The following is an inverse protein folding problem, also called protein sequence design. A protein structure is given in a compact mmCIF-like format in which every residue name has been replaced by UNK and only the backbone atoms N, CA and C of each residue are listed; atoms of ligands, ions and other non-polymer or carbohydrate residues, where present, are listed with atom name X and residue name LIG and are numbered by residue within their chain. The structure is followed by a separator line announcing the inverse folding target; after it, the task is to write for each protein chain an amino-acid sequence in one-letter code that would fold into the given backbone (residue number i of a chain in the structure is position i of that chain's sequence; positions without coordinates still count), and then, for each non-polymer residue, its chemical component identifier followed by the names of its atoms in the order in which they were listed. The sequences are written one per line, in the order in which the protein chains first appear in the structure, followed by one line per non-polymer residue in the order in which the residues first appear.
data_IF_131337092652
#
_entry.id   IF_131337092652
#
_cell.length_a   1.000
_cell.length_b   1.000
_cell.length_c   1.000
_cell.angle_alpha   90.00
_cell.angle_beta   90.00
_cell.angle_gamma   90.00
#
_symmetry.space_group_name_H-M   'P 1'
#
loop_
_entity.id
_entity.type
_entity.pdbx_description
1 polymer ?
#
# COMPACT_ATOMS: atom_id res chain seq x y z
N UNK A 1 36.03 -13.55 -29.05
CA UNK A 1 35.25 -13.86 -28.50
C UNK A 1 34.14 -15.28 -28.66
N UNK A 2 34.71 -16.09 -27.66
CA UNK A 2 33.47 -17.58 -27.76
C UNK A 2 32.10 -16.87 -27.43
N UNK A 3 31.13 -17.52 -28.42
CA UNK A 3 29.60 -17.03 -28.68
C UNK A 3 29.40 -17.36 -27.33
N UNK A 4 28.23 -16.73 -26.62
CA UNK A 4 27.32 -16.94 -25.34
C UNK A 4 26.96 -18.34 -25.45
N UNK A 5 26.86 -19.11 -24.43
CA UNK A 5 25.73 -20.26 -24.77
C UNK A 5 24.51 -19.74 -25.12
N UNK A 6 24.11 -20.80 -26.10
CA UNK A 6 22.53 -20.45 -26.30
C UNK A 6 21.81 -20.71 -25.36
N UNK A 7 20.64 -20.42 -24.77
CA UNK A 7 19.56 -21.17 -23.89
C UNK A 7 19.28 -22.35 -24.40
N UNK A 8 18.52 -22.92 -23.25
CA UNK A 8 17.81 -24.61 -23.69
C UNK A 8 17.06 -23.81 -24.05
N UNK A 9 16.27 -25.44 -25.35
CA UNK A 9 15.10 -25.44 -25.92
C UNK A 9 13.74 -25.15 -24.85
N UNK A 10 12.59 -24.09 -24.85
CA UNK A 10 11.79 -24.16 -23.90
C UNK A 10 11.31 -25.28 -23.13
N UNK A 11 11.21 -26.76 -23.73
CA UNK A 11 10.78 -27.67 -22.79
C UNK A 11 11.84 -28.78 -21.85
N UNK A 12 13.03 -27.79 -21.95
CA UNK A 12 14.24 -28.53 -21.59
C UNK A 12 14.47 -27.00 -20.01
N UNK A 13 14.09 -25.91 -20.18
CA UNK A 13 14.10 -25.06 -19.54
C UNK A 13 14.01 -24.91 -17.79
N UNK A 14 14.64 -24.36 -17.06
CA UNK A 14 14.08 -24.78 -15.84
C UNK A 14 12.79 -23.57 -15.46
N UNK A 15 12.01 -24.36 -14.47
CA UNK A 15 10.90 -23.37 -13.72
C UNK A 15 10.92 -22.18 -13.65
N UNK A 16 12.28 -21.62 -13.10
CA UNK A 16 12.70 -20.01 -12.17
C UNK A 16 12.66 -19.16 -14.16
N UNK A 17 12.78 -20.06 -14.99
CA UNK A 17 12.76 -19.05 -16.60
C UNK A 17 11.46 -19.40 -16.79
N UNK A 18 10.62 -19.88 -17.27
CA UNK A 18 8.99 -20.82 -17.71
C UNK A 18 8.01 -20.22 -17.00
N UNK A 19 7.66 -20.69 -15.72
CA UNK A 19 6.63 -20.48 -14.80
C UNK A 19 6.67 -19.82 -13.29
N UNK A 20 7.77 -20.06 -12.66
CA UNK A 20 8.01 -19.72 -11.63
C UNK A 20 8.10 -17.87 -11.34
N UNK A 21 7.33 -17.55 -10.61
CA UNK A 21 6.73 -16.35 -10.30
C UNK A 21 8.05 -15.65 -9.89
N UNK A 22 8.42 -14.26 -10.49
CA UNK A 22 9.76 -14.10 -10.39
C UNK A 22 10.14 -13.70 -9.07
N UNK A 23 9.21 -13.25 -7.75
CA UNK A 23 9.47 -13.27 -6.58
C UNK A 23 7.95 -13.60 -6.02
N UNK A 24 8.11 -14.63 -4.55
CA UNK A 24 7.13 -14.97 -3.54
C UNK A 24 6.67 -13.42 -2.93
N UNK A 25 6.53 -12.85 -3.91
CA UNK A 25 6.54 -11.09 -2.88
C UNK A 25 5.20 -11.20 -2.46
N UNK A 26 5.27 -11.31 -0.94
CA UNK A 26 4.39 -10.95 0.14
C UNK A 26 3.55 -9.59 -0.17
N UNK A 27 2.99 -8.80 -1.13
CA UNK A 27 2.11 -7.61 -1.34
C UNK A 27 1.92 -6.50 0.61
N UNK A 28 2.09 -5.53 -0.17
CA UNK A 28 2.02 -5.13 1.25
C UNK A 28 0.78 -4.91 2.22
N UNK A 29 0.16 -6.06 1.89
CA UNK A 29 -1.21 -6.17 2.34
C UNK A 29 -1.23 -6.76 3.48
N UNK A 30 -0.49 -7.18 4.52
CA UNK A 30 -0.53 -7.21 5.77
C UNK A 30 -0.99 -5.88 7.07
N UNK A 31 -2.51 -6.30 6.14
CA UNK A 31 -3.32 -5.23 6.98
C UNK A 31 -3.73 -5.27 8.47
N UNK A 32 -3.50 -6.58 8.88
CA UNK A 32 -3.59 -7.35 10.43
C UNK A 32 -3.73 -5.94 11.43
N UNK A 33 -2.42 -5.15 11.02
CA UNK A 33 -2.26 -3.66 12.32
C UNK A 33 -3.15 -2.39 12.01
N UNK A 34 -3.38 -2.19 10.77
CA UNK A 34 -3.85 -0.78 9.99
C UNK A 34 -4.44 0.37 10.97
N UNK A 35 -5.20 -0.25 11.89
CA UNK A 35 -6.13 0.46 12.41
C UNK A 35 -5.26 1.11 13.47
N UNK A 36 -4.14 0.43 14.64
CA UNK A 36 -3.50 0.94 15.05
C UNK A 36 -1.95 1.75 14.37
N UNK A 37 -1.41 1.43 13.52
CA UNK A 37 -0.72 1.81 12.85
C UNK A 37 -1.37 3.10 12.36
N UNK A 38 -2.29 3.52 11.75
CA UNK A 38 -2.46 4.80 10.90
C UNK A 38 -3.59 5.89 12.14
N UNK A 39 -3.45 5.08 13.65
CA UNK A 39 -4.31 6.30 14.64
C UNK A 39 -3.16 7.01 15.04
N UNK A 40 -1.63 6.73 14.93
CA UNK A 40 -0.80 7.72 15.46
C UNK A 40 -0.51 8.79 14.10
N UNK A 41 -0.73 8.61 13.22
CA UNK A 41 -0.71 9.30 11.71
C UNK A 41 -2.38 10.43 11.76
N UNK A 42 -3.57 10.01 12.40
CA UNK A 42 -4.75 10.69 12.22
C UNK A 42 -4.27 11.34 13.63
N UNK A 43 -3.93 11.34 14.59
CA UNK A 43 -3.97 12.18 15.77
C UNK A 43 -2.83 13.35 15.36
N UNK A 44 -1.92 13.39 14.79
CA UNK A 44 -1.04 14.06 14.18
C UNK A 44 -1.68 15.07 13.44
N UNK A 45 -2.86 14.52 11.98
CA UNK A 45 -3.75 15.61 11.54
C UNK A 45 -4.40 16.51 12.08
N UNK A 46 -4.30 16.33 13.24
CA UNK A 46 -5.43 17.46 14.67
C UNK A 46 -4.39 18.66 14.88
N UNK A 47 -3.47 18.94 14.15
CA UNK A 47 -2.47 20.25 14.69
C UNK A 47 -2.67 21.18 13.87
N UNK A 48 -4.37 21.20 13.06
CA UNK A 48 -4.38 22.39 12.49
C UNK A 48 -4.86 23.33 13.52
N UNK A 49 -4.72 24.50 13.70
CA UNK A 49 -4.87 25.34 14.54
C UNK A 49 -7.10 25.56 13.96
N UNK A 50 -7.92 25.53 14.95
CA UNK A 50 -9.58 25.72 14.30
C UNK A 50 -9.22 26.44 13.50
N UNK A 51 -10.29 26.39 12.30
CA UNK A 51 -10.40 27.27 11.31
C UNK A 51 -11.87 28.51 11.98
N UNK A 52 -11.56 29.60 11.49
CA UNK A 52 -12.46 30.53 12.27
C UNK A 52 -13.82 30.73 11.91
N UNK A 53 -14.69 29.76 11.15
CA UNK A 53 -15.77 29.11 10.58
C UNK A 53 -16.23 28.02 11.29
N UNK A 54 -15.09 27.12 11.60
CA UNK A 54 -15.61 25.81 11.94
C UNK A 54 -16.35 25.82 13.00
N UNK A 55 -17.28 27.09 14.37
CA UNK A 55 -18.00 26.71 15.04
C UNK A 55 -19.16 26.92 14.50
N UNK A 56 -19.58 27.71 13.19
CA UNK A 56 -20.57 28.43 12.78
C UNK A 56 -21.00 27.00 11.96
N UNK A 57 -19.96 26.13 11.06
CA UNK A 57 -20.18 25.18 10.33
C UNK A 57 -21.01 24.20 11.11
N UNK A 58 -20.23 23.60 12.32
CA UNK A 58 -20.68 22.84 13.47
C UNK A 58 -22.27 22.68 14.00
N UNK A 59 -22.40 24.22 14.37
CA UNK A 59 -24.07 24.53 14.51
C UNK A 59 -24.79 24.45 13.65
N UNK A 60 -24.72 25.12 12.39
CA UNK A 60 -25.25 24.51 11.16
C UNK A 60 -25.34 23.26 10.94
N UNK A 61 -24.92 22.26 10.74
CA UNK A 61 -24.95 20.98 10.38
C UNK A 61 -24.72 19.75 11.69
N UNK A 62 -25.01 20.25 12.88
CA UNK A 62 -25.54 19.68 13.67
C UNK A 62 -26.87 19.39 14.06
N UNK A 63 -27.54 17.81 14.10
CA UNK A 63 -28.98 17.15 13.53
C UNK A 63 -29.98 18.21 14.58
N UNK A 64 -31.00 19.18 14.43
CA UNK A 64 -31.67 19.10 15.28
C UNK A 64 -32.44 17.89 15.23
N UNK A 65 -32.76 17.54 16.39
CA UNK A 65 -33.89 16.11 16.75
C UNK A 65 -34.96 15.93 15.35
#
# INVERSE_FOLDING_TARGET
MPEGRQSPSPERQTGAQQQDPPASGTGTDDASNKDNANKESLEKLTSNPKGPMDDNLKEKFAKTQ
#
